data_IF_702981584226
#
_entry.id   IF_702981584226
#
_cell.length_a   1.000
_cell.length_b   1.000
_cell.length_c   1.000
_cell.angle_alpha   90.00
_cell.angle_beta   90.00
_cell.angle_gamma   90.00
#
_symmetry.space_group_name_H-M   'P 1'
#
loop_
_entity.id
_entity.type
_entity.pdbx_description
1 polymer ?
#
# COMPACT_ATOMS: atom_id res chain seq x y z
N UNK A 1 33.45 -13.92 33.11
CA UNK A 1 31.92 -14.09 32.87
C UNK A 1 31.31 -14.69 31.56
N UNK A 2 30.60 -15.95 31.44
CA UNK A 2 30.54 -16.35 30.39
C UNK A 2 29.15 -16.26 30.41
N UNK A 3 28.55 -15.39 29.42
CA UNK A 3 27.26 -14.92 28.37
C UNK A 3 26.47 -16.60 28.32
N UNK A 4 25.59 -16.79 29.23
CA UNK A 4 24.30 -17.97 28.82
C UNK A 4 23.80 -17.46 27.28
N UNK A 5 24.05 -18.71 26.42
CA UNK A 5 23.48 -18.42 25.42
C UNK A 5 21.94 -19.06 25.37
N UNK A 6 20.88 -18.52 25.74
CA UNK A 6 19.62 -19.08 25.92
C UNK A 6 19.43 -19.66 24.22
N UNK A 7 19.40 -20.97 24.33
CA UNK A 7 18.91 -21.57 23.17
C UNK A 7 18.37 -21.70 22.64
N UNK A 8 17.72 -21.59 21.52
CA UNK A 8 15.93 -21.31 20.74
C UNK A 8 15.46 -22.47 20.96
N UNK A 9 14.67 -22.81 21.65
CA UNK A 9 13.52 -23.90 21.67
C UNK A 9 13.41 -24.72 20.36
N UNK A 10 13.24 -25.93 20.53
CA UNK A 10 13.29 -26.76 19.07
C UNK A 10 11.55 -26.34 19.24
N UNK A 11 11.41 -26.89 17.38
CA UNK A 11 9.96 -27.09 16.97
C UNK A 11 8.78 -28.03 18.21
N UNK A 12 9.66 -29.02 18.35
CA UNK A 12 9.17 -30.07 19.06
C UNK A 12 8.67 -29.37 20.73
N UNK A 13 9.62 -28.36 21.20
CA UNK A 13 9.34 -27.93 22.41
C UNK A 13 8.27 -26.66 22.33
N UNK A 14 8.03 -26.41 21.26
CA UNK A 14 7.14 -25.31 20.61
C UNK A 14 5.83 -26.03 20.78
N UNK A 15 5.72 -26.70 19.93
CA UNK A 15 4.55 -27.90 19.81
C UNK A 15 3.99 -28.02 21.24
N UNK A 16 4.50 -29.06 21.22
CA UNK A 16 4.26 -29.10 23.22
C UNK A 16 3.65 -27.80 24.05
N UNK A 17 4.03 -26.38 24.06
CA UNK A 17 4.00 -25.92 25.03
C UNK A 17 2.59 -24.86 24.08
N UNK A 18 2.45 -25.16 22.74
CA UNK A 18 1.54 -24.99 22.23
C UNK A 18 0.04 -25.38 22.61
N UNK A 19 0.50 -26.51 22.31
CA UNK A 19 -0.86 -27.60 23.01
C UNK A 19 -0.92 -27.58 24.56
N UNK A 20 -0.39 -27.32 25.07
CA UNK A 20 -0.53 -26.97 26.19
C UNK A 20 -1.08 -25.62 26.61
N UNK A 21 -1.10 -24.81 25.57
CA UNK A 21 -1.82 -23.41 26.52
C UNK A 21 -3.25 -23.36 25.79
N UNK A 22 -3.09 -24.18 24.33
CA UNK A 22 -5.20 -24.44 23.68
C UNK A 22 -5.21 -25.31 24.53
N UNK A 23 -5.45 -26.26 25.51
CA UNK A 23 -6.02 -26.98 26.41
C UNK A 23 -6.53 -25.63 27.52
N UNK A 24 -5.42 -25.07 28.08
CA UNK A 24 -5.78 -24.15 28.89
C UNK A 24 -6.42 -23.07 28.84
N UNK A 25 -7.26 -22.60 27.74
CA UNK A 25 -7.86 -21.67 27.19
C UNK A 25 -9.81 -21.41 27.31
N UNK A 26 -10.05 -21.14 28.03
CA UNK A 26 -11.72 -20.49 28.10
C UNK A 26 -12.14 -20.82 26.66
N UNK A 27 -13.52 -21.79 26.40
CA UNK A 27 -14.31 -21.89 25.64
C UNK A 27 -14.66 -21.16 25.05
N UNK A 28 -14.73 -19.50 25.01
CA UNK A 28 -14.93 -18.42 24.10
C UNK A 28 -13.78 -18.15 23.62
N UNK A 29 -12.63 -18.44 24.29
CA UNK A 29 -11.02 -18.29 23.45
C UNK A 29 -10.81 -18.98 22.81
N UNK A 30 -11.32 -20.62 22.71
CA UNK A 30 -11.36 -21.19 21.89
C UNK A 30 -11.96 -21.91 20.90
N UNK A 31 -13.57 -20.85 20.92
CA UNK A 31 -14.48 -20.54 20.08
C UNK A 31 -14.09 -19.51 19.12
N UNK A 32 -13.64 -18.50 19.59
CA UNK A 32 -13.23 -17.38 18.71
C UNK A 32 -11.51 -17.80 17.97
N UNK A 33 -10.81 -18.80 18.89
CA UNK A 33 -9.63 -19.68 17.57
C UNK A 33 -10.45 -20.24 16.34
N UNK A 34 -10.93 -21.21 16.84
CA UNK A 34 -11.44 -22.38 15.60
C UNK A 34 -12.46 -21.62 15.02
N UNK A 35 -13.31 -20.56 15.09
CA UNK A 35 -13.93 -19.70 14.49
C UNK A 35 -13.70 -18.64 13.66
N UNK A 36 -11.95 -17.92 14.41
CA UNK A 36 -11.43 -17.32 13.61
C UNK A 36 -10.30 -18.06 12.92
N UNK A 37 -10.54 -18.94 13.12
CA UNK A 37 -9.29 -20.01 11.79
C UNK A 37 -10.10 -20.21 10.16
N UNK A 38 -11.51 -20.23 10.32
CA UNK A 38 -12.55 -20.51 9.32
C UNK A 38 -12.46 -18.96 8.44
N UNK A 39 -12.33 -17.57 9.03
CA UNK A 39 -11.71 -16.38 8.72
C UNK A 39 -10.52 -16.63 8.43
N UNK A 40 -9.32 -17.00 8.88
CA UNK A 40 -7.99 -17.71 8.37
C UNK A 40 -8.01 -17.66 7.11
N UNK A 41 -8.46 -18.92 6.72
CA UNK A 41 -8.78 -19.78 5.46
C UNK A 41 -9.26 -18.27 4.51
N UNK A 42 -9.96 -17.99 4.30
CA UNK A 42 -10.34 -16.84 3.92
C UNK A 42 -9.07 -15.86 3.62
N UNK A 43 -8.48 -15.60 5.08
CA UNK A 43 -7.69 -14.60 5.40
C UNK A 43 -6.27 -14.94 4.77
N UNK A 44 -5.93 -16.48 4.38
CA UNK A 44 -4.69 -16.78 4.27
C UNK A 44 -4.50 -17.57 3.03
N UNK A 45 -5.35 -17.67 2.03
CA UNK A 45 -5.53 -17.28 0.45
C UNK A 45 -5.20 -15.85 0.31
N UNK A 46 -6.13 -14.62 1.03
CA UNK A 46 -5.73 -13.64 0.73
C UNK A 46 -4.55 -12.83 1.40
N UNK A 47 -3.95 -13.24 2.45
CA UNK A 47 -2.71 -13.17 2.64
C UNK A 47 -1.58 -13.60 1.63
N UNK A 48 -1.96 -14.47 1.19
CA UNK A 48 -0.64 -14.94 0.11
C UNK A 48 -0.72 -13.74 -1.03
N UNK A 49 -1.36 -13.23 -1.21
CA UNK A 49 -1.65 -12.05 -1.63
C UNK A 49 -1.39 -10.35 -1.00
N UNK A 50 -0.41 -10.13 -0.15
CA UNK A 50 -0.32 -9.22 0.25
C UNK A 50 0.41 -7.73 -0.69
N UNK A 51 -0.73 -7.20 -0.42
CA UNK A 51 -0.33 -6.09 -1.24
C UNK A 51 0.90 -5.59 -1.08
N UNK A 52 1.45 -4.97 -2.83
CA UNK A 52 3.15 -5.29 -3.13
C UNK A 52 3.99 -6.06 -2.25
N UNK A 53 3.93 -7.20 -2.15
CA UNK A 53 5.16 -7.87 -1.39
C UNK A 53 4.90 -9.30 -3.15
N UNK A 54 4.09 -9.30 -3.96
CA UNK A 54 4.39 -10.24 -5.27
C UNK A 54 3.58 -9.41 -6.45
N UNK A 55 4.52 -9.62 -8.04
CA UNK A 55 3.49 -9.23 -8.49
C UNK A 55 2.33 -9.47 -9.01
N UNK A 56 1.55 -8.75 -9.80
CA UNK A 56 0.16 -9.27 -10.64
C UNK A 56 0.33 -10.11 -11.40
N UNK A 57 -0.15 -11.56 -10.90
CA UNK A 57 -0.02 -12.72 -12.28
C UNK A 57 -0.36 -12.16 -13.88
N UNK A 58 0.22 -12.38 -14.58
CA UNK A 58 -0.46 -11.78 -16.19
C UNK A 58 -1.47 -12.47 -16.21
N UNK A 59 -2.34 -13.86 -15.76
CA UNK A 59 -3.59 -13.88 -16.35
C UNK A 59 -4.46 -13.06 -15.69
N UNK A 60 -4.41 -12.35 -14.40
CA UNK A 60 -5.13 -11.68 -13.42
C UNK A 60 -4.85 -10.08 -14.09
N UNK A 61 -3.65 -9.43 -15.26
CA UNK A 61 -3.21 -8.60 -15.22
C UNK A 61 -4.41 -7.40 -16.23
N UNK A 62 -4.99 -8.27 -17.04
CA UNK A 62 -6.04 -7.49 -17.85
C UNK A 62 -7.29 -7.36 -16.65
N UNK A 63 -7.87 -8.22 -15.57
CA UNK A 63 -8.96 -7.87 -14.70
C UNK A 63 -8.48 -7.26 -13.53
N UNK A 64 -7.18 -6.86 -13.10
CA UNK A 64 -6.79 -5.75 -12.29
C UNK A 64 -6.63 -4.39 -12.86
N UNK A 65 -5.40 -4.25 -13.99
CA UNK A 65 -4.84 -3.33 -14.49
C UNK A 65 -5.90 -2.20 -15.56
N UNK A 66 -6.85 -3.34 -16.25
CA UNK A 66 -7.62 -2.66 -17.39
C UNK A 66 -9.11 -2.79 -16.82
N UNK A 67 -9.22 -3.09 -15.37
CA UNK A 67 -10.68 -2.72 -14.62
C UNK A 67 -11.34 -1.32 -14.63
N UNK A 68 -12.30 -1.44 -14.52
CA UNK A 68 -13.00 -0.30 -15.66
C UNK A 68 -12.75 1.43 -14.64
N UNK A 69 -12.08 1.69 -14.96
CA UNK A 69 -12.02 3.32 -14.65
C UNK A 69 -12.79 3.92 -14.94
N UNK A 70 -13.58 3.52 -16.20
CA UNK A 70 -15.17 4.42 -16.70
C UNK A 70 -15.64 4.76 -15.44
N UNK A 71 -15.74 4.26 -14.02
CA UNK A 71 -16.92 4.02 -12.98
C UNK A 71 -15.73 5.36 -12.53
N UNK A 72 -14.89 6.12 -12.22
CA UNK A 72 -13.77 6.95 -11.80
C UNK A 72 -13.43 7.82 -12.76
N UNK A 73 -14.50 8.50 -13.49
CA UNK A 73 -14.07 9.74 -14.63
C UNK A 73 -13.34 11.03 -13.81
N UNK A 74 -13.03 11.38 -13.06
CA UNK A 74 -12.08 11.90 -12.10
C UNK A 74 -11.00 11.97 -11.78
N UNK A 75 -10.72 10.64 -12.06
CA UNK A 75 -9.25 10.47 -11.69
C UNK A 75 -8.55 9.80 -13.10
N UNK A 76 -7.02 10.63 -13.30
CA UNK A 76 -6.34 10.14 -14.52
C UNK A 76 -6.60 8.90 -14.49
N UNK A 77 -6.09 8.29 -15.74
CA UNK A 77 -5.91 6.79 -15.71
C UNK A 77 -4.79 6.37 -15.70
N UNK A 78 -3.54 7.19 -15.45
CA UNK A 78 -1.96 6.72 -14.70
C UNK A 78 -1.64 8.46 -14.40
N UNK A 79 -0.91 7.97 -13.37
CA UNK A 79 -0.06 9.14 -12.99
C UNK A 79 1.41 8.59 -13.24
N UNK A 80 1.97 9.18 -14.43
CA UNK A 80 3.21 9.18 -14.85
C UNK A 80 4.26 9.96 -14.02
N UNK A 81 4.94 9.28 -13.24
CA UNK A 81 5.94 10.16 -12.17
C UNK A 81 7.55 9.87 -12.51
N UNK A 82 8.05 10.87 -13.68
CA UNK A 82 9.69 11.49 -13.59
C UNK A 82 10.09 11.43 -11.89
N UNK A 83 11.33 10.98 -11.47
CA UNK A 83 12.04 11.32 -10.69
C UNK A 83 11.60 10.68 -9.20
N UNK A 84 10.72 9.36 -9.32
CA UNK A 84 10.68 7.96 -8.44
C UNK A 84 11.70 8.00 -7.59
N UNK A 85 12.78 7.18 -8.70
CA UNK A 85 13.70 6.63 -8.05
C UNK A 85 14.38 7.79 -7.22
N UNK A 86 14.70 8.47 -7.58
CA UNK A 86 15.32 10.10 -6.44
C UNK A 86 14.62 10.16 -5.23
N UNK A 87 13.42 10.12 -5.08
CA UNK A 87 12.54 10.41 -4.00
C UNK A 87 12.61 9.09 -3.11
N UNK A 88 12.13 7.74 -3.64
CA UNK A 88 12.40 7.04 -3.02
C UNK A 88 13.65 6.69 -2.27
N UNK A 89 14.78 6.99 -2.90
CA UNK A 89 16.18 7.03 -2.45
C UNK A 89 16.67 8.14 -1.52
N UNK A 90 15.92 9.55 -1.88
CA UNK A 90 16.00 10.30 -1.01
C UNK A 90 15.26 9.88 1.13
N UNK A 91 14.42 8.93 0.91
CA UNK A 91 13.77 9.15 1.94
C UNK A 91 13.74 7.97 2.66
N UNK A 92 14.38 6.76 1.56
CA UNK A 92 14.61 5.10 2.02
C UNK A 92 15.74 5.18 3.29
N UNK A 93 16.85 5.99 3.42
CA UNK A 93 17.37 5.75 4.52
C UNK A 93 17.11 6.58 5.63
N UNK A 94 15.52 7.28 5.94
CA UNK A 94 15.78 7.92 7.04
C UNK A 94 14.03 8.09 7.00
N UNK A 95 13.07 7.28 6.64
CA UNK A 95 11.52 7.30 7.26
C UNK A 95 11.12 5.53 6.93
N UNK A 96 10.41 5.68 8.05
CA UNK A 96 10.14 4.22 8.06
C UNK A 96 9.05 3.45 7.33
N UNK A 97 8.34 4.99 6.96
CA UNK A 97 6.82 4.61 6.38
C UNK A 97 6.71 5.42 5.30
N UNK A 98 6.20 5.31 4.16
CA UNK A 98 5.27 6.11 2.98
C UNK A 98 3.55 5.76 3.26
N UNK A 99 3.72 7.53 2.84
CA UNK A 99 1.76 7.48 3.04
C UNK A 99 1.27 8.02 1.99
N UNK A 100 0.27 7.55 0.75
CA UNK A 100 -0.35 7.89 -0.52
C UNK A 100 -1.57 8.34 -0.31
N UNK A 101 -1.82 9.58 -0.27
CA UNK A 101 -2.88 10.20 -0.31
C UNK A 101 -3.62 10.68 -1.77
N UNK A 102 -4.81 10.60 -1.95
CA UNK A 102 -5.30 11.38 -2.86
C UNK A 102 -5.68 12.58 -2.43
N UNK A 103 -5.79 13.84 -3.04
CA UNK A 103 -5.83 15.14 -3.43
C UNK A 103 -6.65 15.91 -4.30
N UNK A 104 -7.29 16.98 -4.12
CA UNK A 104 -8.08 17.58 -4.90
C UNK A 104 -7.48 18.86 -5.10
N UNK A 105 -7.16 19.35 -6.48
CA UNK A 105 -6.47 20.63 -6.75
C UNK A 105 -7.21 21.59 -7.07
N UNK A 106 -8.40 21.02 -7.29
CA UNK A 106 -9.59 21.89 -7.76
C UNK A 106 -10.01 21.71 -9.06
N UNK A 107 -9.34 21.31 -9.95
CA UNK A 107 -9.12 20.77 -11.75
C UNK A 107 -9.18 19.64 -11.46
N UNK A 108 -8.73 18.64 -10.61
CA UNK A 108 -8.27 17.25 -11.13
C UNK A 108 -7.93 16.54 -9.83
N UNK A 109 -7.93 15.23 -9.97
CA UNK A 109 -7.53 14.22 -8.61
C UNK A 109 -5.91 14.33 -9.33
N UNK A 110 -5.20 14.41 -8.22
CA UNK A 110 -3.74 14.33 -7.82
C UNK A 110 -3.50 13.12 -6.56
N UNK A 111 -2.01 12.85 -6.82
CA UNK A 111 -1.36 11.91 -5.53
C UNK A 111 -0.48 12.99 -4.67
N UNK A 112 -0.62 12.44 -3.32
CA UNK A 112 0.71 13.29 -2.90
C UNK A 112 1.29 11.83 -1.64
N UNK A 113 2.84 12.26 -1.99
CA UNK A 113 3.54 11.15 -1.00
C UNK A 113 3.90 11.64 -0.21
N UNK A 114 4.10 11.52 1.57
CA UNK A 114 4.27 12.32 2.88
C UNK A 114 4.79 11.07 3.13
N UNK A 115 6.41 11.17 3.56
CA UNK A 115 7.25 10.15 3.79
C UNK A 115 7.47 10.32 5.43
N UNK A 116 7.14 9.59 6.63
CA UNK A 116 7.40 9.68 7.67
C UNK A 116 8.01 8.60 8.55
N UNK A 117 8.44 8.95 9.70
CA UNK A 117 9.30 7.82 10.67
C UNK A 117 7.92 6.99 11.67
N UNK A 118 6.66 7.52 11.95
CA UNK A 118 5.83 7.47 12.96
C UNK A 118 4.58 6.63 11.66
N UNK A 119 4.64 5.32 12.44
CA UNK A 119 3.07 4.56 11.88
C UNK A 119 2.02 5.23 12.59
N UNK A 120 0.54 5.50 12.07
CA UNK A 120 -0.51 6.38 12.08
C UNK A 120 -1.81 5.41 12.38
N UNK A 121 -2.46 4.98 13.24
CA UNK A 121 -3.67 4.58 12.86
C UNK A 121 -4.60 5.35 13.29
N UNK A 122 -5.35 6.51 12.35
CA UNK A 122 -6.62 7.03 12.72
C UNK A 122 -6.83 8.33 11.96
N UNK A 123 -7.46 8.83 11.93
CA UNK A 123 -8.14 9.94 11.31
C UNK A 123 -7.42 11.47 11.06
N UNK A 124 -6.30 11.61 11.92
CA UNK A 124 -5.14 13.13 12.04
C UNK A 124 -4.65 12.40 10.64
N UNK A 125 -4.88 13.75 9.71
CA UNK A 125 -3.72 14.55 9.06
C UNK A 125 -2.44 15.33 9.89
N UNK A 126 -2.01 14.63 10.14
CA UNK A 126 -0.96 15.36 10.55
C UNK A 126 1.07 15.62 10.06
N UNK A 127 0.72 16.40 9.83
CA UNK A 127 2.32 16.25 8.59
C UNK A 127 3.60 17.27 9.98
N UNK A 128 3.67 16.53 10.63
CA UNK A 128 5.02 16.76 11.30
C UNK A 128 6.11 17.42 10.70
N UNK A 129 7.39 18.53 11.44
CA UNK A 129 8.03 18.93 10.80
C UNK A 129 9.50 17.97 10.30
N UNK A 130 9.32 16.81 10.80
CA UNK A 130 9.97 16.08 10.51
C UNK A 130 10.10 14.83 9.28
N UNK A 131 8.75 15.20 8.37
CA UNK A 131 8.23 14.94 7.52
C UNK A 131 8.82 15.63 6.02
N UNK A 132 8.63 14.19 4.75
CA UNK A 132 8.91 14.81 3.75
C UNK A 132 7.49 14.45 2.72
N UNK A 133 6.98 15.64 2.26
CA UNK A 133 5.80 15.40 1.41
C UNK A 133 6.09 16.08 -0.15
N UNK A 134 5.98 15.26 -1.05
CA UNK A 134 5.85 15.61 -2.33
C UNK A 134 4.50 15.27 -2.78
N UNK A 135 4.13 16.07 -4.15
CA UNK A 135 3.13 16.12 -4.84
C UNK A 135 3.06 16.29 -6.15
N UNK A 136 1.87 15.46 -6.83
CA UNK A 136 2.39 14.82 -8.27
C UNK A 136 1.70 16.36 -9.06
N UNK A 137 2.40 16.70 -9.77
CA UNK A 137 2.61 18.26 -10.39
C UNK A 137 3.04 17.70 -12.06
N UNK A 138 1.87 17.97 -12.86
CA UNK A 138 2.81 17.56 -14.04
C UNK A 138 3.59 16.94 -14.81
N UNK A 139 3.60 15.17 -14.26
CA UNK A 139 3.94 14.48 -14.77
C UNK A 139 5.94 13.93 -13.76
N UNK A 140 5.71 14.86 -12.50
CA UNK A 140 6.65 14.34 -11.72
C UNK A 140 6.65 14.95 -10.34
N UNK A 141 7.19 14.37 -9.34
CA UNK A 141 6.61 14.46 -7.60
C UNK A 141 7.40 15.76 -7.24
N UNK A 142 6.97 16.91 -6.79
CA UNK A 142 7.19 18.12 -6.12
C UNK A 142 7.94 17.96 -4.98
N UNK A 143 8.66 18.58 -4.41
CA UNK A 143 8.61 18.64 -2.68
C UNK A 143 7.91 20.12 -2.01
N UNK A 144 7.08 19.46 -1.47
CA UNK A 144 6.07 20.31 -1.23
C UNK A 144 7.28 21.19 0.42
N UNK A 145 7.17 22.63 0.25
CA UNK A 145 7.66 23.13 1.70
C UNK A 145 6.52 23.05 3.19
N UNK A 146 7.12 23.06 4.09
CA UNK A 146 6.23 22.67 5.13
C UNK A 146 5.61 24.28 5.24
N UNK A 147 5.49 25.04 4.82
CA UNK A 147 4.49 26.31 5.15
C UNK A 147 3.18 25.90 4.10
N UNK A 148 2.81 24.91 3.00
CA UNK A 148 2.15 24.51 2.02
C UNK A 148 1.46 23.59 2.47
N UNK A 149 2.03 22.82 3.35
CA UNK A 149 1.03 21.09 4.71
C UNK A 149 -0.21 21.68 4.64
N UNK A 150 -0.92 23.08 5.22
CA UNK A 150 -2.41 23.14 5.52
C UNK A 150 -2.94 22.86 4.39
N UNK A 151 -2.87 23.59 2.74
CA UNK A 151 -3.27 23.71 1.85
C UNK A 151 -2.97 22.13 1.46
N UNK A 152 -2.57 21.28 1.26
CA UNK A 152 -2.10 19.56 0.89
C UNK A 152 -3.32 18.91 1.35
N UNK A 153 -3.47 19.44 3.31
CA UNK A 153 -4.53 18.63 3.92
C UNK A 153 -5.80 18.95 3.80
N UNK A 154 -6.04 19.93 3.21
CA UNK A 154 -7.18 21.07 3.03
C UNK A 154 -7.51 20.37 1.64
N UNK A 155 -6.73 20.01 0.77
CA UNK A 155 -6.87 19.29 -0.31
C UNK A 155 -7.07 17.72 -0.41
N UNK A 156 -6.67 17.35 0.50
CA UNK A 156 -7.17 15.47 0.92
C UNK A 156 -8.23 16.01 1.09
N UNK A 157 -9.01 16.80 2.26
CA UNK A 157 -10.52 16.69 3.07
C UNK A 157 -11.59 17.52 1.86
N UNK A 158 -11.11 17.98 0.89
CA UNK A 158 -11.64 17.92 -0.34
C UNK A 158 -12.08 16.96 -1.68
N UNK A 159 -10.88 16.02 -1.90
CA UNK A 159 -11.09 15.16 -2.23
C UNK A 159 -12.22 13.99 -1.08
N UNK A 160 -11.70 13.87 -0.34
CA UNK A 160 -12.48 13.24 0.90
C UNK A 160 -13.97 13.21 0.81
N UNK A 161 -14.32 14.73 0.73
CA UNK A 161 -15.69 15.30 0.34
C UNK A 161 -16.19 14.86 -0.77
N UNK A 162 -15.52 15.08 -1.78
CA UNK A 162 -16.22 15.01 -3.57
C UNK A 162 -16.20 13.74 -3.45
N UNK A 163 -15.38 12.38 -2.85
CA UNK A 163 -15.28 11.37 -3.36
C UNK A 163 -17.09 10.57 -2.51
N UNK A 164 -16.97 11.21 -1.23
CA UNK A 164 -18.04 10.89 -0.38
C UNK A 164 -19.32 11.25 -1.16
N UNK A 165 -19.11 12.33 -1.94
CA UNK A 165 -20.33 12.75 -2.88
C UNK A 165 -20.83 12.42 -3.96
N UNK A 166 -19.95 12.32 -4.52
CA UNK A 166 -20.07 11.25 -5.84
C UNK A 166 -20.07 9.98 -5.88
N UNK A 167 -19.85 9.40 -4.87
CA UNK A 167 -19.52 7.76 -5.26
C UNK A 167 -21.35 7.58 -3.84
N UNK A 168 -21.49 8.18 -3.38
CA UNK A 168 -22.13 7.72 -2.11
C UNK A 168 -21.65 6.42 -1.16
N UNK A 169 -20.59 6.97 -1.01
CA UNK A 169 -19.63 5.84 0.05
C UNK A 169 -19.44 6.99 1.71
N UNK A 170 -19.78 6.44 2.88
CA UNK A 170 -20.13 6.92 3.96
C UNK A 170 -18.77 7.12 4.63
N UNK A 171 -17.64 5.71 4.64
CA UNK A 171 -16.26 5.74 5.01
C UNK A 171 -15.85 5.30 4.15
N UNK A 172 -14.34 5.65 3.66
CA UNK A 172 -12.85 5.02 2.58
C UNK A 172 -12.11 5.34 3.59
N UNK A 173 -10.67 4.41 3.51
CA UNK A 173 -9.11 4.73 3.14
C UNK A 173 -8.80 5.92 2.87
N UNK A 174 -8.46 7.33 3.55
CA UNK A 174 -7.66 8.27 3.30
C UNK A 174 -6.55 8.20 2.77
N UNK A 175 -5.74 6.95 2.98
CA UNK A 175 -4.53 6.73 2.39
C UNK A 175 -4.31 5.32 2.23
N UNK A 176 -2.97 4.72 1.21
CA UNK A 176 -2.64 3.92 1.41
C UNK A 176 -0.90 3.83 2.13
N UNK A 177 -0.57 2.68 3.19
CA UNK A 177 0.91 2.87 3.85
C UNK A 177 1.44 1.84 3.51
N UNK A 178 2.90 2.61 2.92
CA UNK A 178 3.69 1.21 2.73
C UNK A 178 4.70 1.30 4.05
N UNK A 179 5.15 0.31 4.43
CA UNK A 179 6.91 0.29 5.11
C UNK A 179 7.96 0.62 4.21
N UNK A 180 8.96 1.58 4.98
CA UNK A 180 10.25 1.24 3.70
C UNK A 180 11.07 0.05 3.16
N UNK A 181 10.59 -0.11 4.62
CA UNK A 181 11.71 -2.02 4.24
C UNK A 181 10.98 -2.81 3.63
N UNK A 182 9.59 -3.08 3.44
CA UNK A 182 9.07 -3.52 2.15
C UNK A 182 9.34 -3.05 0.70
N UNK A 183 9.61 -2.33 0.51
CA UNK A 183 9.94 -1.48 -0.82
C UNK A 183 11.63 -1.48 -0.93
N UNK A 184 12.41 -1.72 0.01
CA UNK A 184 13.56 -2.06 0.03
C UNK A 184 13.65 -3.52 -0.28
N UNK A 185 13.16 -4.04 0.23
CA UNK A 185 13.55 -5.29 0.20
C UNK A 185 13.14 -6.26 -1.05
N UNK A 186 11.76 -5.35 -2.09
CA UNK A 186 11.29 -5.87 -3.39
C UNK A 186 11.84 -4.82 -4.57
N UNK A 187 12.92 -4.07 -4.38
CA UNK A 187 13.05 -3.15 -5.37
C UNK A 187 14.59 -2.47 -5.65
N UNK A 188 15.33 -2.67 -6.20
CA UNK A 188 16.60 -2.25 -6.40
C UNK A 188 17.00 -0.81 -6.59
N UNK A 189 15.94 -0.31 -7.64
CA UNK A 189 16.02 0.81 -7.99
C UNK A 189 14.45 1.02 -8.34
N UNK A 190 14.30 2.37 -8.89
CA UNK A 190 12.61 2.53 -10.09
C UNK A 190 13.48 3.60 -11.06
N UNK A 191 12.85 3.44 -12.09
CA UNK A 191 13.13 4.10 -13.29
C UNK A 191 11.95 4.94 -13.97
N UNK A 192 12.70 6.10 -15.04
CA UNK A 192 11.32 7.04 -15.32
C UNK A 192 10.69 6.82 -15.95
N UNK A 193 10.64 5.25 -16.19
CA UNK A 193 9.77 4.50 -17.15
C UNK A 193 8.20 4.03 -16.15
N UNK A 194 8.66 4.03 -14.97
CA UNK A 194 8.20 3.45 -13.72
C UNK A 194 6.71 4.19 -13.56
N UNK A 195 5.26 3.55 -13.52
CA UNK A 195 4.32 4.44 -13.50
C UNK A 195 3.49 4.28 -12.37
N UNK A 196 2.52 4.90 -11.95
CA UNK A 196 1.34 4.32 -11.32
C UNK A 196 0.18 4.67 -11.58
N UNK A 197 -0.35 3.62 -12.41
CA UNK A 197 -1.53 3.41 -13.03
C UNK A 197 -2.50 3.23 -12.17
N UNK A 198 -3.76 3.89 -11.97
CA UNK A 198 -4.96 3.88 -11.66
C UNK A 198 -6.25 2.88 -12.30
N UNK A 199 -6.78 1.70 -11.51
CA UNK A 199 -7.44 1.18 -11.98
C UNK A 199 -8.58 0.88 -11.34
N UNK A 200 -9.73 0.41 -11.64
CA UNK A 200 -10.58 -0.38 -11.07
C UNK A 200 -10.22 -1.23 -10.19
N UNK A 201 -11.47 -1.97 -8.75
CA UNK A 201 -10.38 -3.37 -8.49
C UNK A 201 -12.17 -3.94 -8.14
N UNK A 202 -12.96 -4.48 -8.60
CA UNK A 202 -14.44 -5.81 -7.72
C UNK A 202 -13.98 -5.68 -6.18
N UNK A 203 -14.45 -5.80 -5.52
CA UNK A 203 -14.52 -6.21 -4.30
C UNK A 203 -16.06 -6.25 -3.71
N UNK A 204 -16.09 -7.39 -3.80
CA UNK A 204 -17.56 -8.07 -3.79
C UNK A 204 -18.52 -6.94 -4.38
N UNK A 205 -18.42 -6.97 -5.55
CA UNK A 205 -19.20 -6.24 -6.40
C UNK A 205 -19.39 -4.94 -6.38
N UNK A 206 -18.64 -4.19 -5.70
CA UNK A 206 -17.78 -2.84 -5.83
C UNK A 206 -16.90 -2.34 -6.47
N UNK A 207 -17.12 -1.73 -7.34
CA UNK A 207 -15.71 -1.28 -8.29
C UNK A 207 -15.19 -0.56 -7.16
N UNK A 208 -13.78 0.07 -7.23
CA UNK A 208 -13.00 0.75 -5.97
C UNK A 208 -11.36 0.97 -7.26
N UNK A 209 -11.59 2.48 -6.39
CA UNK A 209 -10.47 3.24 -7.23
C UNK A 209 -9.27 2.72 -6.68
N UNK A 210 -8.26 1.99 -7.48
CA UNK A 210 -7.14 0.94 -6.82
C UNK A 210 -5.82 1.61 -7.63
N UNK A 211 -4.65 1.51 -6.57
CA UNK A 211 -3.32 1.67 -7.71
C UNK A 211 -2.05 0.89 -7.79
N UNK A 212 -1.52 0.61 -9.48
CA UNK A 212 -1.04 -0.29 -9.70
C UNK A 212 0.33 0.43 -9.98
N UNK A 213 1.59 -0.02 -9.69
CA UNK A 213 2.99 0.39 -9.89
C UNK A 213 3.28 -0.68 -11.03
N UNK A 214 3.39 0.16 -12.07
CA UNK A 214 4.51 -0.58 -13.46
C UNK A 214 5.82 -0.49 -13.18
N UNK A 215 6.69 -1.36 -13.40
CA UNK A 215 7.75 -0.93 -12.86
C UNK A 215 8.89 -2.19 -13.84
N UNK A 216 9.90 -1.71 -14.40
CA UNK A 216 10.89 -2.93 -15.40
C UNK A 216 11.40 -4.03 -14.09
N UNK A 217 11.30 -5.13 -14.83
CA UNK A 217 11.73 -6.79 -13.71
C UNK A 217 13.24 -6.54 -13.76
N UNK A 218 14.03 -5.87 -14.48
CA UNK A 218 15.35 -5.43 -14.20
C UNK A 218 15.74 -4.93 -12.58
N UNK A 219 14.32 -3.77 -12.42
CA UNK A 219 14.44 -3.28 -11.12
C UNK A 219 13.99 -4.02 -9.77
N UNK A 220 13.54 -5.21 -9.84
CA UNK A 220 13.31 -5.66 -8.91
C UNK A 220 14.13 -6.76 -8.57
N UNK A 221 14.19 -6.73 -7.02
CA UNK A 221 15.06 -8.32 -6.15
C UNK A 221 14.89 -9.59 -6.32
N UNK A 222 13.21 -9.38 -5.82
CA UNK A 222 12.86 -10.71 -6.02
C UNK A 222 12.01 -10.94 -6.96
N UNK A 223 12.33 -11.33 -8.47
CA UNK A 223 11.51 -11.62 -9.34
C UNK A 223 10.81 -13.00 -8.85
N UNK A 224 9.51 -12.89 -9.08
CA UNK A 224 8.42 -13.67 -8.59
C UNK A 224 7.18 -14.02 -9.79
N UNK A 225 7.28 -15.21 -10.36
CA UNK A 225 6.03 -15.75 -11.63
C UNK A 225 6.43 -14.06 -12.87
N UNK A 226 6.72 -14.57 -13.45
CA UNK A 226 6.88 -14.73 -15.22
C UNK A 226 6.65 -13.39 -15.33
N UNK A 227 7.70 -12.45 -16.05
CA UNK A 227 7.70 -11.07 -16.16
C UNK A 227 6.69 -11.10 -17.56
N UNK A 228 5.72 -10.00 -17.82
CA UNK A 228 4.86 -9.95 -18.71
C UNK A 228 5.44 -9.73 -19.93
N UNK A 229 5.34 -9.97 -21.09
CA UNK A 229 6.00 -10.49 -22.54
C UNK A 229 6.77 -8.96 -22.90
N UNK A 230 6.45 -7.83 -22.17
CA UNK A 230 7.36 -6.94 -22.63
C UNK A 230 8.42 -6.35 -21.37
N UNK A 231 9.25 -7.67 -20.22
CA UNK A 231 10.04 -6.75 -19.46
C UNK A 231 9.32 -6.07 -18.27
N UNK A 232 7.97 -6.05 -18.29
CA UNK A 232 7.44 -5.42 -17.05
C UNK A 232 6.65 -5.97 -16.00
N UNK A 233 6.87 -5.61 -14.79
CA UNK A 233 5.75 -6.14 -13.70
C UNK A 233 4.67 -5.11 -13.26
N UNK A 234 4.15 -5.42 -12.52
CA UNK A 234 2.85 -4.86 -12.18
C UNK A 234 2.33 -5.13 -10.56
N UNK A 235 2.87 -4.37 -9.84
CA UNK A 235 2.77 -4.11 -8.69
C UNK A 235 1.39 -3.86 -7.79
N UNK A 236 0.43 -4.50 -7.08
CA UNK A 236 -0.73 -3.93 -6.67
C UNK A 236 -0.80 -3.14 -5.43
N UNK A 237 -0.62 -1.48 -5.28
CA UNK A 237 -0.18 -0.68 -4.31
C UNK A 237 -1.31 -0.82 -3.19
N UNK A 238 -2.41 -0.95 -3.56
CA UNK A 238 -3.90 -1.34 -2.90
C UNK A 238 -4.98 -0.08 -3.58
N UNK A 239 -5.81 -0.07 -2.28
CA UNK A 239 -6.88 0.30 -3.07
C UNK A 239 -7.54 1.64 -2.14
N UNK A 240 -8.53 2.51 -2.29
CA UNK A 240 -9.44 3.29 -1.21
C UNK A 240 -10.41 2.46 -1.05
N UNK A 241 -10.15 1.91 0.14
CA UNK A 241 -11.06 0.82 1.03
C UNK A 241 -11.88 1.69 1.68
N UNK A 242 -13.47 1.32 1.64
CA UNK A 242 -14.28 2.21 2.73
C UNK A 242 -14.51 1.97 3.83
#
# INVERSE_FOLDING_TARGET
MGKQVQEKPSRDDLEIELMRKIKTLEYDNLKSLVMGDLRIEHYAIAKAKAFFDWPIPEDEKEAQVSAKIENFQTFPDEFLVENLEDIITENLGFKKYLYIYFINDGARISIALLFKNEYYLGNLLDFGTNNNLYVWAGGRLDKVAMANYPNIIDSIRRFENDFITTYNINQFSKYIIFSMDRIKKNFKNFDNSSKIIVSGSDYHGNIRPNLILETNDANVISPVYKPSAAGKLYYNMGHLYP
#
